data_IF_095063318537
#
_entry.id   IF_095063318537
#
_cell.length_a   1.000
_cell.length_b   1.000
_cell.length_c   1.000
_cell.angle_alpha   90.00
_cell.angle_beta   90.00
_cell.angle_gamma   90.00
#
_symmetry.space_group_name_H-M   'P 1'
#
loop_
_entity.id
_entity.type
_entity.pdbx_description
1 polymer ?
#
# COMPACT_ATOMS: atom_id res chain seq x y z
N UNK A 1 -3.55 14.48 17.05
CA UNK A 1 -3.42 14.08 16.29
C UNK A 1 -4.87 12.44 15.99
N UNK A 2 -5.68 12.83 15.07
CA UNK A 2 -6.76 11.85 15.03
C UNK A 2 -6.44 10.18 15.15
N UNK A 3 -6.85 8.74 16.08
CA UNK A 3 -6.48 8.22 15.53
C UNK A 3 -7.04 7.12 14.72
N UNK A 4 -6.39 7.35 13.81
CA UNK A 4 -6.91 6.51 12.34
C UNK A 4 -7.26 4.60 12.74
N UNK A 5 -8.75 4.70 12.71
CA UNK A 5 -9.10 2.90 12.65
C UNK A 5 -9.06 2.38 11.51
N UNK A 6 -9.13 1.31 11.53
CA UNK A 6 -9.53 0.47 10.19
C UNK A 6 -10.65 0.45 9.54
N UNK A 7 -11.67 0.82 9.88
CA UNK A 7 -12.94 1.65 9.01
C UNK A 7 -12.55 3.04 8.18
N UNK A 8 -11.78 3.78 8.62
CA UNK A 8 -11.73 4.50 8.18
C UNK A 8 -10.45 4.72 6.41
N UNK A 9 -9.90 3.73 7.06
CA UNK A 9 -8.72 3.38 5.93
C UNK A 9 -9.24 3.35 4.14
N UNK A 10 -10.25 2.39 4.08
CA UNK A 10 -10.92 2.38 2.42
C UNK A 10 -10.93 3.68 1.95
N UNK A 11 -11.70 4.73 3.02
CA UNK A 11 -11.88 5.95 2.07
C UNK A 11 -10.65 7.18 2.40
N UNK A 12 -9.92 6.70 3.02
CA UNK A 12 -8.49 7.41 3.42
C UNK A 12 -7.74 6.51 1.64
N UNK A 13 -7.24 5.64 1.51
CA UNK A 13 -6.81 5.00 0.54
C UNK A 13 -7.96 5.64 -1.02
N UNK A 14 -9.17 6.04 -0.72
CA UNK A 14 -9.96 5.98 -2.00
C UNK A 14 -9.26 7.72 -2.47
N UNK A 15 -9.63 8.49 -1.63
CA UNK A 15 -8.58 10.27 -1.70
C UNK A 15 -7.15 10.19 -1.68
N UNK A 16 -6.56 9.07 -1.84
CA UNK A 16 -5.00 8.85 -1.89
C UNK A 16 -4.77 9.44 -1.05
N UNK A 17 -4.81 9.83 -0.08
CA UNK A 17 -4.41 10.54 1.31
C UNK A 17 -3.24 10.01 2.30
N UNK A 18 -2.02 10.58 2.08
CA UNK A 18 -1.14 10.16 3.16
C UNK A 18 -1.93 9.60 4.66
N UNK A 19 -1.25 8.69 5.48
CA UNK A 19 -1.83 8.06 6.64
C UNK A 19 -0.67 7.37 6.89
N UNK A 20 -0.79 6.69 8.69
CA UNK A 20 -0.44 5.65 9.25
C UNK A 20 -1.60 5.46 10.45
N UNK A 21 -1.71 4.04 10.23
CA UNK A 21 -3.01 3.57 11.54
C UNK A 21 -1.73 3.91 12.75
N UNK A 22 -2.66 3.53 13.94
CA UNK A 22 -2.08 3.66 15.17
C UNK A 22 -0.72 2.69 15.60
N UNK A 23 -0.66 1.86 15.01
CA UNK A 23 0.52 0.91 14.93
C UNK A 23 1.78 1.12 14.16
N UNK A 24 1.21 2.16 13.22
CA UNK A 24 2.01 2.39 12.26
C UNK A 24 2.63 0.96 11.11
N UNK A 25 1.80 0.08 11.20
CA UNK A 25 1.37 -1.08 10.51
C UNK A 25 0.71 -1.28 9.25
N UNK A 26 0.14 -0.01 9.38
CA UNK A 26 -0.88 0.32 7.50
C UNK A 26 -0.80 1.75 7.51
N UNK A 27 0.03 1.83 6.51
CA UNK A 27 0.24 3.31 5.71
C UNK A 27 0.16 3.52 4.86
N UNK A 28 0.53 4.77 4.21
CA UNK A 28 0.20 5.44 2.91
C UNK A 28 0.98 6.59 2.63
N UNK A 29 1.78 6.49 0.93
CA UNK A 29 2.72 7.94 1.05
C UNK A 29 2.47 8.22 -0.22
N UNK A 30 2.53 9.83 -0.69
CA UNK A 30 2.85 9.94 -2.56
C UNK A 30 4.78 9.94 -2.53
N UNK A 31 5.19 9.54 -1.57
CA UNK A 31 7.06 9.62 -1.76
C UNK A 31 7.05 8.46 -1.41
N UNK A 32 6.97 7.19 -2.20
CA UNK A 32 7.48 5.97 -1.90
C UNK A 32 8.95 5.78 -1.91
N UNK A 33 9.91 5.12 -1.44
CA UNK A 33 11.45 4.53 -1.77
C UNK A 33 11.87 3.63 -2.04
N UNK A 34 12.64 3.76 -3.06
CA UNK A 34 12.77 2.42 -3.78
C UNK A 34 13.17 1.06 -2.93
N UNK A 35 13.97 1.14 -2.09
CA UNK A 35 14.79 0.13 -1.70
C UNK A 35 13.37 -0.76 -0.49
N UNK A 36 12.38 0.04 -0.08
CA UNK A 36 11.07 -0.91 0.60
C UNK A 36 10.12 -1.79 -0.47
N UNK A 37 10.95 -2.98 -1.14
CA UNK A 37 10.15 -4.14 -0.86
C UNK A 37 9.12 -5.01 0.08
N UNK A 38 9.79 -5.06 1.27
CA UNK A 38 9.82 -5.73 2.50
C UNK A 38 9.58 -7.49 1.56
N UNK A 39 8.38 -8.02 1.88
CA UNK A 39 8.56 -9.36 2.11
C UNK A 39 7.97 -10.13 0.38
N UNK A 40 7.94 -8.80 -0.75
CA UNK A 40 7.58 -9.21 -1.78
C UNK A 40 8.00 -10.33 -2.63
N UNK A 41 7.77 -10.83 -3.23
CA UNK A 41 8.28 -12.37 -3.90
C UNK A 41 8.76 -11.65 -5.49
N UNK A 42 9.63 -12.44 -6.06
CA UNK A 42 10.39 -12.10 -6.73
C UNK A 42 9.73 -11.80 -8.26
N UNK A 43 8.49 -11.83 -8.32
CA UNK A 43 7.56 -11.58 -9.00
C UNK A 43 7.35 -10.32 -9.03
N UNK A 44 6.57 -9.86 -7.71
CA UNK A 44 6.22 -8.94 -7.29
C UNK A 44 7.36 -7.91 -7.01
N UNK A 45 8.46 -7.86 -6.46
CA UNK A 45 9.70 -7.01 -6.45
C UNK A 45 9.72 -6.70 -7.91
N UNK A 46 10.03 -7.63 -9.10
CA UNK A 46 10.14 -6.71 -10.17
C UNK A 46 9.17 -6.11 -10.62
N UNK A 47 8.09 -6.13 -10.59
CA UNK A 47 7.24 -5.19 -10.96
C UNK A 47 7.32 -4.38 -10.06
N UNK A 48 7.40 -4.14 -8.92
CA UNK A 48 7.61 -3.12 -8.15
C UNK A 48 8.97 -1.98 -8.45
N UNK A 49 9.47 -2.66 -9.32
CA UNK A 49 11.24 -1.71 -9.60
C UNK A 49 10.92 -0.95 -10.73
N UNK A 50 10.00 -1.63 -11.91
CA UNK A 50 9.79 -1.23 -13.42
C UNK A 50 8.89 -0.21 -12.74
N UNK A 51 7.82 0.01 -11.86
CA UNK A 51 6.43 0.74 -11.94
C UNK A 51 6.95 2.03 -10.86
N UNK A 52 7.84 1.77 -9.95
CA UNK A 52 8.60 2.70 -9.05
C UNK A 52 8.95 4.46 -9.58
N UNK A 53 9.26 4.45 -11.11
CA UNK A 53 9.79 5.60 -11.03
C UNK A 53 8.15 5.97 -11.78
N UNK A 54 6.92 5.79 -11.63
CA UNK A 54 5.88 5.95 -12.40
C UNK A 54 4.64 5.76 -10.74
N UNK A 55 5.25 5.30 -10.11
CA UNK A 55 4.30 5.78 -8.53
C UNK A 55 3.57 7.01 -7.84
N UNK A 56 2.62 7.20 -8.24
CA UNK A 56 2.02 8.47 -7.32
C UNK A 56 1.86 8.31 -6.27
N UNK A 57 0.89 7.10 -6.02
CA UNK A 57 0.54 6.56 -4.27
C UNK A 57 1.03 5.30 -4.22
N UNK A 58 1.68 4.68 -3.17
CA UNK A 58 1.33 3.67 -2.74
C UNK A 58 0.62 3.33 -0.85
N UNK A 59 0.72 2.47 -0.91
CA UNK A 59 -0.18 1.80 0.35
C UNK A 59 1.24 0.34 0.88
N UNK A 60 1.65 0.34 2.06
CA UNK A 60 2.46 -0.71 2.70
C UNK A 60 1.72 -1.10 4.15
N UNK A 61 2.30 -2.28 3.69
CA UNK A 61 1.84 -3.18 4.75
C UNK A 61 3.21 -3.74 5.83
N UNK A 62 3.45 -3.03 6.98
CA UNK A 62 4.63 -3.01 7.41
C UNK A 62 5.70 -2.22 6.67
N UNK A 63 6.61 -2.46 5.98
CA UNK A 63 7.37 -2.34 5.24
C UNK A 63 7.43 -2.72 3.55
N UNK A 64 5.82 -3.87 3.46
CA UNK A 64 5.46 -4.37 2.41
C UNK A 64 4.83 -3.88 1.77
N UNK A 65 5.00 -3.17 0.45
CA UNK A 65 4.01 -2.36 -0.75
C UNK A 65 2.77 -3.52 -0.63
N UNK A 66 1.82 -3.27 -0.66
CA UNK A 66 0.35 -4.23 -0.55
C UNK A 66 -0.02 -3.59 -2.04
N UNK A 67 -0.02 -2.27 -2.24
CA UNK A 67 -0.66 -1.78 -3.45
C UNK A 67 -0.61 -0.01 -3.66
N UNK A 68 -0.58 -0.01 -5.18
CA UNK A 68 0.13 1.69 -5.90
C UNK A 68 -0.54 1.62 -6.81
N UNK A 69 -0.52 3.13 -7.14
CA UNK A 69 -1.30 3.99 -7.80
C UNK A 69 -0.20 4.93 -9.03
N UNK A 70 -0.32 4.09 -9.70
CA UNK A 70 0.90 5.19 -11.12
C UNK A 70 0.04 6.73 -11.29
N UNK A 71 0.98 7.06 -12.03
CA UNK A 71 0.80 8.88 -12.20
C UNK A 71 -0.24 8.67 -13.18
N UNK A 72 -0.10 7.88 -14.40
CA UNK A 72 -1.71 7.79 -15.49
C UNK A 72 -2.53 7.03 -14.56
N UNK A 73 -3.37 7.12 -13.35
CA UNK A 73 -4.03 6.41 -12.50
C UNK A 73 -4.18 5.06 -12.13
N UNK A 74 -3.50 4.29 -13.00
CA UNK A 74 -3.72 2.71 -12.73
C UNK A 74 -3.23 2.41 -11.40
N UNK A 75 -4.39 1.25 -11.20
CA UNK A 75 -4.18 0.77 -9.62
C UNK A 75 -3.59 -0.42 -9.66
N UNK A 76 -2.47 -0.97 -8.95
CA UNK A 76 -2.08 -2.52 -8.51
C UNK A 76 -2.50 -2.70 -7.56
N UNK A 77 -2.66 -4.21 -7.17
CA UNK A 77 -3.10 -4.54 -6.00
C UNK A 77 -1.90 -5.90 -6.06
N UNK A 78 -1.15 -6.19 -4.74
CA UNK A 78 -0.44 -7.04 -4.95
C UNK A 78 -1.62 -8.22 -4.20
N UNK A 79 -1.24 -9.61 -5.13
CA UNK A 79 -2.13 -10.80 -4.90
C UNK A 79 -1.49 -11.73 -4.15
N UNK A 80 -0.22 -11.79 -4.10
CA UNK A 80 0.65 -12.31 -2.71
C UNK A 80 -0.14 -12.39 -1.07
N UNK A 81 -0.05 -13.66 -0.77
CA UNK A 81 -0.76 -14.13 0.16
C UNK A 81 0.36 -14.15 1.45
N UNK A 82 0.12 -13.26 2.42
CA UNK A 82 0.86 -12.91 3.28
C UNK A 82 0.20 -13.65 5.49
N UNK A 83 1.05 -13.12 5.99
CA UNK A 83 0.40 -13.11 7.03
C UNK A 83 -1.20 -12.81 7.21
N UNK A 84 -2.14 -13.42 8.16
CA UNK A 84 -3.41 -12.96 8.56
C UNK A 84 -3.53 -11.90 8.57
N UNK A 85 -2.48 -10.57 9.53
CA UNK A 85 -2.48 -9.42 9.43
C UNK A 85 -2.29 -8.91 8.03
N UNK A 86 -1.18 -8.92 7.60
CA UNK A 86 -1.29 -8.65 5.80
C UNK A 86 -2.52 -8.61 4.86
N UNK A 87 -3.30 -9.78 5.15
CA UNK A 87 -4.15 -10.18 4.42
C UNK A 87 -5.52 -9.26 4.61
N UNK A 88 -5.33 -8.70 5.95
CA UNK A 88 -6.49 -7.78 6.41
C UNK A 88 -5.90 -6.63 5.94
N UNK A 89 -5.09 -6.03 5.99
CA UNK A 89 -4.64 -5.02 5.40
C UNK A 89 -5.03 -5.17 3.84
N UNK A 90 -4.60 -5.84 2.67
CA UNK A 90 -4.84 -6.09 1.53
C UNK A 90 -6.82 -6.24 1.35
N UNK A 91 -7.57 -6.91 2.18
CA UNK A 91 -8.79 -6.56 1.78
C UNK A 91 -8.74 -4.96 2.34
N UNK A 92 -8.66 -4.53 2.92
CA UNK A 92 -9.28 -2.90 3.78
C UNK A 92 -8.79 -2.07 2.50
N UNK A 93 -7.14 -2.02 2.03
CA UNK A 93 -6.74 -1.67 0.68
C UNK A 93 -7.67 -1.70 -0.28
N UNK A 94 -8.26 -2.53 -0.93
CA UNK A 94 -8.96 -3.83 -1.97
C UNK A 94 -10.05 -2.72 -1.78
N UNK A 95 -10.70 -2.34 -1.02
CA UNK A 95 -11.97 -1.90 -0.91
C UNK A 95 -11.90 -0.40 -0.61
N UNK A 96 -10.56 0.56 -0.92
CA UNK A 96 -10.50 1.90 -1.43
C UNK A 96 -9.69 2.17 -3.06
N UNK A 97 -8.71 1.27 -3.16
CA UNK A 97 -8.10 1.35 -4.67
C UNK A 97 -9.75 1.02 -5.93
#
# INVERSE_FOLDING_TARGET
>A
MSRITNRMVPALVDKRRDFHNARRSLWATHAPRMCDTGRLDEHWQERWRRDFPRIAYVVYSYQTPIGWVLHDGSVLLVDQKFSVTTSRHQTLVALGL
#
